data_IF_625132063005
#
_entry.id   IF_625132063005
#
_cell.length_a   1.000
_cell.length_b   1.000
_cell.length_c   1.000
_cell.angle_alpha   90.00
_cell.angle_beta   90.00
_cell.angle_gamma   90.00
#
_symmetry.space_group_name_H-M   'P 1'
#
loop_
_entity.id
_entity.type
_entity.pdbx_description
1 polymer ?
#
# COMPACT_ATOMS: atom_id res chain seq x y z
N UNK A 1 -5.06 22.55 -10.86
CA UNK A 1 -5.18 23.91 -9.94
C UNK A 1 -3.96 24.31 -10.16
N UNK A 2 -3.84 25.87 -10.89
CA UNK A 2 -2.27 26.61 -11.33
C UNK A 2 -2.78 27.52 -9.62
N UNK A 3 -1.87 26.84 -8.84
CA UNK A 3 -1.79 27.73 -7.56
C UNK A 3 -0.39 27.54 -7.05
N UNK A 4 0.10 28.57 -6.21
CA UNK A 4 1.32 28.80 -5.35
C UNK A 4 1.82 27.59 -4.17
N UNK A 5 2.22 26.47 -4.96
CA UNK A 5 2.20 25.98 -3.64
C UNK A 5 3.00 26.01 -2.26
N UNK A 6 4.19 26.98 -2.51
CA UNK A 6 5.21 27.24 -2.00
C UNK A 6 5.98 28.79 -2.28
N UNK A 7 6.08 29.81 -1.03
CA UNK A 7 6.37 31.02 -1.13
C UNK A 7 7.66 31.20 -0.19
N UNK A 8 8.62 31.29 -0.89
CA UNK A 8 10.15 31.99 0.02
C UNK A 8 10.42 33.28 -0.12
N UNK A 9 11.23 33.68 0.76
CA UNK A 9 11.98 35.02 1.00
C UNK A 9 13.46 34.82 1.35
N UNK A 10 14.51 35.42 0.60
CA UNK A 10 15.91 35.42 1.16
C UNK A 10 16.68 36.22 0.26
N UNK A 11 17.97 36.05 0.08
CA UNK A 11 19.22 36.69 0.01
C UNK A 11 19.52 35.69 -1.64
N UNK A 12 19.63 35.90 -2.46
CA UNK A 12 19.80 35.75 -3.79
C UNK A 12 20.81 34.16 -3.85
N UNK A 13 21.76 34.29 -2.71
CA UNK A 13 22.49 32.76 -2.67
C UNK A 13 21.73 32.08 -1.82
N UNK A 14 20.78 32.61 -0.83
CA UNK A 14 20.47 31.68 -0.18
C UNK A 14 19.33 30.72 -1.10
N UNK A 15 18.26 31.59 -1.53
CA UNK A 15 17.55 31.04 -2.15
C UNK A 15 17.84 30.08 -3.32
N UNK A 16 19.33 30.63 -4.02
CA UNK A 16 19.98 29.45 -5.40
C UNK A 16 20.76 28.34 -4.47
N UNK A 17 21.11 28.42 -3.26
CA UNK A 17 21.35 27.30 -2.78
C UNK A 17 20.61 26.28 -2.13
N UNK A 18 19.57 26.29 -2.06
CA UNK A 18 18.11 25.53 -1.52
C UNK A 18 16.87 25.36 -2.59
N UNK A 19 16.49 26.41 -3.84
CA UNK A 19 15.35 25.51 -4.52
C UNK A 19 15.10 24.70 -5.30
N UNK A 20 16.52 24.32 -5.99
CA UNK A 20 16.55 23.01 -6.12
C UNK A 20 15.93 21.37 -5.70
N UNK A 21 16.14 21.67 -4.47
CA UNK A 21 16.45 21.00 -3.43
C UNK A 21 14.90 20.47 -3.10
N UNK A 22 14.61 22.09 -2.72
CA UNK A 22 12.85 22.30 -2.59
C UNK A 22 12.04 21.60 -3.76
N UNK A 23 12.29 22.21 -5.04
CA UNK A 23 11.49 21.84 -5.84
C UNK A 23 11.40 20.17 -6.29
N UNK A 24 12.81 19.24 -6.23
CA UNK A 24 12.33 18.11 -6.59
C UNK A 24 11.88 17.53 -5.51
N UNK A 25 12.04 17.69 -3.92
CA UNK A 25 11.30 17.13 -2.94
C UNK A 25 10.01 17.60 -3.07
N UNK A 26 9.48 18.72 -3.69
CA UNK A 26 7.85 18.31 -3.65
C UNK A 26 7.69 18.00 -5.29
N UNK A 27 8.13 17.77 -6.29
CA UNK A 27 7.89 17.72 -7.32
C UNK A 27 7.68 15.96 -7.54
N UNK A 28 8.90 15.37 -6.74
CA UNK A 28 8.89 13.29 -6.52
C UNK A 28 7.31 13.41 -5.57
N UNK A 29 7.28 14.10 -4.59
CA UNK A 29 6.29 14.05 -3.33
C UNK A 29 5.14 14.09 -3.72
N UNK A 30 4.89 15.12 -5.06
CA UNK A 30 3.65 15.34 -5.52
C UNK A 30 3.19 14.17 -6.46
N UNK A 31 3.87 13.64 -7.39
CA UNK A 31 4.04 12.48 -7.98
C UNK A 31 2.94 11.14 -6.96
N UNK A 32 4.23 11.02 -6.39
CA UNK A 32 3.54 9.84 -5.31
C UNK A 32 2.04 10.22 -4.95
N UNK A 33 1.61 11.27 -4.19
CA UNK A 33 0.42 11.89 -4.11
C UNK A 33 -0.27 11.53 -4.97
N UNK A 34 -0.32 12.19 -6.35
CA UNK A 34 -0.90 12.37 -7.13
C UNK A 34 -1.57 10.65 -7.76
N UNK A 35 -0.76 10.06 -7.99
CA UNK A 35 -0.79 8.46 -8.06
C UNK A 35 -1.55 7.43 -7.01
N UNK A 36 -1.12 7.89 -6.25
CA UNK A 36 -2.37 7.34 -5.15
C UNK A 36 -3.39 8.04 -5.08
N UNK A 37 -3.84 9.17 -5.51
CA UNK A 37 -5.23 9.75 -5.58
C UNK A 37 -5.87 9.31 -6.39
N UNK A 38 -5.44 9.17 -7.32
CA UNK A 38 -5.77 8.68 -8.93
C UNK A 38 -6.25 7.15 -8.51
N UNK A 39 -5.01 6.04 -7.65
CA UNK A 39 -5.53 4.93 -7.77
C UNK A 39 -6.68 4.87 -7.02
N UNK A 40 -6.48 5.00 -5.68
CA UNK A 40 -7.76 5.58 -4.64
C UNK A 40 -8.92 5.69 -4.89
N UNK A 41 -8.99 6.96 -6.08
CA UNK A 41 -10.19 7.38 -6.65
C UNK A 41 -11.21 6.09 -7.62
N UNK A 42 -9.88 5.76 -8.25
CA UNK A 42 -10.27 4.76 -9.29
C UNK A 42 -11.14 3.33 -8.27
N UNK A 43 -10.20 2.75 -7.52
CA UNK A 43 -10.62 1.86 -6.23
C UNK A 43 -11.96 1.92 -5.75
N UNK A 44 -12.29 3.24 -4.97
CA UNK A 44 -13.46 3.90 -4.41
C UNK A 44 -14.46 4.09 -4.64
N UNK A 45 -14.26 4.23 -6.17
CA UNK A 45 -15.69 4.69 -7.18
C UNK A 45 -16.34 3.59 -7.43
N UNK A 46 -16.16 2.03 -7.41
CA UNK A 46 -16.50 0.70 -7.21
C UNK A 46 -17.10 0.42 -5.92
N UNK A 47 -15.60 0.39 -5.39
CA UNK A 47 -16.62 -0.16 -3.80
C UNK A 47 -15.74 1.42 -2.51
N UNK A 48 -16.74 1.82 -2.25
CA UNK A 48 -16.09 3.16 -1.21
C UNK A 48 -15.62 2.33 0.39
N UNK A 49 -15.87 1.18 1.05
CA UNK A 49 -15.14 0.80 1.87
C UNK A 49 -13.39 0.16 1.15
N UNK A 50 -13.14 0.13 0.51
CA UNK A 50 -11.86 -0.45 -0.21
C UNK A 50 -10.62 0.44 0.69
N UNK A 51 -9.40 -0.08 1.12
CA UNK A 51 -8.22 0.51 1.41
C UNK A 51 -7.46 0.15 -0.02
N UNK A 52 -6.77 1.26 -0.04
CA UNK A 52 -5.28 1.12 -0.76
C UNK A 52 -4.39 1.33 0.27
N UNK A 53 -3.04 0.43 0.73
CA UNK A 53 -2.55 0.24 1.53
C UNK A 53 -1.11 0.08 0.50
N UNK A 54 -0.12 1.06 1.19
CA UNK A 54 0.87 1.38 0.48
C UNK A 54 2.15 0.49 1.44
N UNK A 55 3.03 -0.23 0.37
CA UNK A 55 4.07 -1.28 0.64
C UNK A 55 5.43 -0.71 1.65
N UNK A 56 6.44 -0.98 2.12
CA UNK A 56 7.83 -0.54 2.20
C UNK A 56 8.28 -0.28 1.16
N UNK A 57 8.42 -0.46 0.17
CA UNK A 57 8.99 -0.90 -1.31
C UNK A 57 9.14 0.83 -1.93
N UNK A 58 9.79 1.97 -1.02
CA UNK A 58 9.78 2.84 -1.21
C UNK A 58 11.34 3.19 -1.62
N UNK A 59 11.57 4.11 -2.22
CA UNK A 59 13.27 4.86 -2.36
C UNK A 59 14.07 4.68 -1.07
N UNK A 60 15.11 3.90 -0.56
CA UNK A 60 15.99 4.27 0.28
C UNK A 60 16.17 5.27 0.51
N UNK A 61 16.40 5.50 2.43
CA UNK A 61 16.18 7.00 2.42
C UNK A 61 15.38 7.97 1.92
N UNK A 62 14.27 7.86 1.35
CA UNK A 62 12.83 8.42 1.35
C UNK A 62 11.85 7.80 1.82
N UNK A 63 11.54 7.14 3.33
CA UNK A 63 10.36 6.72 3.97
C UNK A 63 9.42 7.36 3.96
N UNK A 64 10.25 8.70 5.13
CA UNK A 64 9.07 9.63 5.60
C UNK A 64 8.53 10.56 4.56
N UNK A 65 9.08 11.02 3.69
CA UNK A 65 8.67 11.63 2.72
C UNK A 65 7.73 10.67 1.37
N UNK A 66 7.97 9.75 1.53
CA UNK A 66 7.37 8.68 0.39
C UNK A 66 5.87 8.25 1.23
N UNK A 67 5.66 7.80 2.13
CA UNK A 67 4.53 7.70 3.24
C UNK A 67 3.64 9.23 3.17
N UNK A 68 4.50 10.11 4.20
CA UNK A 68 3.60 11.20 3.88
C UNK A 68 2.90 11.73 2.25
N UNK A 69 3.29 11.47 1.39
CA UNK A 69 3.01 11.68 -0.05
C UNK A 69 1.69 10.76 -0.10
N UNK A 70 2.19 9.59 0.26
CA UNK A 70 0.99 8.57 0.08
C UNK A 70 -0.19 8.74 1.03
N UNK A 71 -0.16 8.56 2.09
CA UNK A 71 -1.04 9.58 2.99
C UNK A 71 -2.07 10.72 2.45
N UNK A 72 -1.12 11.80 1.81
CA UNK A 72 -2.06 12.68 1.22
C UNK A 72 -2.53 12.52 0.07
N UNK A 73 -2.01 11.31 -0.26
CA UNK A 73 -3.03 10.55 -2.00
C UNK A 73 -4.46 9.84 -1.24
N UNK A 74 -4.31 9.76 -0.24
CA UNK A 74 -5.44 9.22 0.36
C UNK A 74 -5.35 7.50 0.66
N UNK A 75 -4.01 7.10 0.48
CA UNK A 75 -3.95 5.34 1.03
C UNK A 75 -3.53 5.40 2.74
N UNK A 76 -3.64 4.20 2.81
CA UNK A 76 -3.11 3.64 4.27
C UNK A 76 -1.80 3.32 4.35
N UNK A 77 -1.08 3.09 5.00
CA UNK A 77 0.12 2.25 5.37
C UNK A 77 -0.22 0.69 5.97
N UNK A 78 0.65 -0.04 4.95
CA UNK A 78 0.00 -1.94 5.23
C UNK A 78 0.98 -1.90 6.19
N UNK A 79 2.25 -1.56 6.47
CA UNK A 79 2.99 -1.91 7.93
C UNK A 79 4.47 -1.07 7.40
N UNK A 80 4.32 -0.39 9.03
CA UNK A 80 5.93 0.64 9.17
C UNK A 80 6.91 -0.11 9.21
N UNK A 81 6.94 -0.92 9.75
CA UNK A 81 8.10 -2.13 9.95
C UNK A 81 7.77 -3.40 10.46
N UNK A 82 9.09 -4.47 10.86
CA UNK A 82 8.87 -5.54 11.07
C UNK A 82 8.63 -6.08 12.52
N UNK A 83 8.80 -4.83 13.30
CA UNK A 83 7.51 -4.70 14.91
C UNK A 83 6.38 -4.12 14.97
N UNK A 84 5.61 -3.92 13.67
CA UNK A 84 4.44 -3.70 13.74
C UNK A 84 3.09 -4.69 13.47
N UNK A 85 2.92 -5.27 12.40
CA UNK A 85 2.19 -6.55 12.48
C UNK A 85 3.60 -7.77 11.83
N UNK A 86 2.76 -8.73 11.90
CA UNK A 86 3.38 -10.11 11.46
C UNK A 86 2.80 -10.54 10.08
N UNK A 87 3.81 -10.47 9.19
CA UNK A 87 3.32 -11.17 7.27
C UNK A 87 4.44 -11.96 7.39
N UNK A 88 3.82 -13.25 7.05
CA UNK A 88 4.95 -13.94 6.51
C UNK A 88 4.92 -13.75 4.70
N UNK A 89 5.74 -14.52 4.07
CA UNK A 89 5.85 -14.72 3.02
C UNK A 89 6.29 -15.82 2.68
N UNK A 90 6.50 -16.51 1.63
CA UNK A 90 7.41 -17.90 1.09
C UNK A 90 8.61 -17.89 2.14
N UNK A 91 9.99 -16.84 2.02
CA UNK A 91 10.74 -17.14 2.18
C UNK A 91 11.06 -16.91 3.54
N UNK A 92 10.06 -16.94 4.66
CA UNK A 92 9.92 -17.25 5.80
C UNK A 92 9.31 -18.57 5.88
N UNK A 93 8.33 -18.78 5.47
CA UNK A 93 7.88 -20.28 5.60
C UNK A 93 8.94 -21.50 5.02
N UNK A 94 9.77 -21.29 4.38
CA UNK A 94 11.18 -22.35 4.09
C UNK A 94 11.49 -22.82 5.56
N UNK A 95 11.65 -21.99 6.25
CA UNK A 95 12.21 -22.06 7.57
C UNK A 95 11.39 -23.14 8.57
N UNK A 96 9.51 -23.58 8.24
CA UNK A 96 9.14 -23.91 8.87
C UNK A 96 8.91 -25.26 8.41
N UNK A 97 8.93 -26.17 9.03
CA UNK A 97 8.21 -27.57 8.70
C UNK A 97 6.86 -27.66 8.73
N UNK A 98 6.45 -27.34 9.35
CA UNK A 98 4.48 -26.33 9.58
C UNK A 98 4.48 -25.29 9.93
N UNK A 99 4.04 -24.42 8.97
CA UNK A 99 3.91 -22.53 8.78
C UNK A 99 2.17 -22.83 9.20
N UNK A 100 1.35 -24.02 8.86
CA UNK A 100 -0.19 -23.76 9.45
C UNK A 100 -0.03 -23.95 11.02
N UNK A 101 0.55 -25.33 11.44
CA UNK A 101 0.41 -25.36 12.98
C UNK A 101 1.44 -24.32 13.85
N UNK A 102 2.60 -23.39 13.35
CA UNK A 102 2.77 -22.09 13.83
C UNK A 102 1.61 -21.02 14.39
N UNK A 103 0.84 -20.95 12.81
CA UNK A 103 -0.27 -19.62 12.85
C UNK A 103 -0.52 -19.59 14.52
N UNK A 104 -1.40 -20.55 15.52
CA UNK A 104 -1.88 -20.57 16.59
C UNK A 104 -0.62 -20.13 17.75
N UNK A 105 0.58 -20.90 17.41
CA UNK A 105 1.21 -20.17 18.45
C UNK A 105 2.02 -18.76 18.48
N UNK A 106 1.69 -18.21 17.23
CA UNK A 106 2.38 -16.87 16.56
C UNK A 106 0.99 -16.12 17.28
N UNK A 107 -0.18 -16.35 16.84
CA UNK A 107 -0.96 -15.66 17.81
C UNK A 107 -0.73 -15.64 19.40
N UNK A 108 -1.27 -16.46 20.09
CA UNK A 108 -0.60 -16.70 21.42
C UNK A 108 0.69 -16.23 22.04
N UNK A 109 1.54 -15.92 20.83
CA UNK A 109 2.85 -15.16 21.77
C UNK A 109 2.63 -13.61 21.11
N UNK A 110 1.81 -13.57 20.21
CA UNK A 110 2.02 -11.84 20.19
C UNK A 110 0.55 -11.85 20.16
N UNK A 111 -0.52 -11.45 21.04
CA UNK A 111 -1.85 -11.28 21.08
C UNK A 111 -2.41 -9.90 20.65
N UNK A 112 -1.41 -9.00 20.71
CA UNK A 112 -1.60 -7.46 20.14
C UNK A 112 -1.31 -7.11 18.52
N UNK A 113 -0.65 -8.25 18.29
CA UNK A 113 -0.32 -8.81 16.36
C UNK A 113 -1.62 -9.00 15.43
N UNK A 114 -1.72 -8.46 14.53
CA UNK A 114 -2.32 -9.01 13.52
C UNK A 114 -1.22 -9.85 12.64
N UNK A 115 -1.79 -11.37 12.36
CA UNK A 115 -0.88 -12.00 11.99
C UNK A 115 -1.56 -12.08 10.21
N UNK A 116 -0.98 -11.65 9.69
CA UNK A 116 -1.09 -11.83 7.78
C UNK A 116 -0.06 -12.68 7.45
N UNK A 117 -0.28 -13.81 6.42
CA UNK A 117 -0.05 -14.49 5.26
C UNK A 117 -0.30 -14.31 3.74
N UNK A 118 1.12 -13.96 3.10
CA UNK A 118 0.61 -14.29 1.61
C UNK A 118 0.54 -15.56 1.07
N UNK A 119 -0.37 -16.17 0.05
CA UNK A 119 -0.75 -17.20 -0.59
C UNK A 119 -0.90 -16.67 -1.78
N UNK A 120 -0.87 -17.88 -2.18
CA UNK A 120 -0.81 -17.94 -4.13
C UNK A 120 -1.62 -19.20 -5.02
N UNK A 121 -2.57 -19.26 -3.23
CA UNK A 121 -3.83 -19.95 -4.32
C UNK A 121 -5.04 -19.94 -3.40
N UNK A 122 -5.98 -20.05 -4.10
CA UNK A 122 -7.42 -19.99 -2.84
C UNK A 122 -7.35 -20.83 -1.60
N UNK A 123 -7.21 -22.34 -2.20
CA UNK A 123 -6.89 -23.20 -1.23
C UNK A 123 -6.29 -22.90 0.16
N UNK A 124 -4.61 -22.23 -0.45
CA UNK A 124 -3.63 -22.11 0.39
C UNK A 124 -4.17 -21.13 1.58
N UNK A 125 -4.89 -19.85 1.37
CA UNK A 125 -5.74 -19.14 1.71
C UNK A 125 -6.40 -19.46 2.43
N UNK A 126 -7.46 -20.27 1.88
CA UNK A 126 -8.29 -20.69 2.81
C UNK A 126 -7.90 -21.68 4.03
N UNK A 127 -6.64 -22.30 3.73
CA UNK A 127 -6.16 -22.98 5.17
C UNK A 127 -5.68 -22.13 6.19
N UNK A 128 -5.14 -20.68 5.61
CA UNK A 128 -4.24 -20.26 6.74
C UNK A 128 -5.69 -19.47 7.61
N UNK A 129 -6.53 -19.29 6.57
CA UNK A 129 -7.74 -18.26 7.43
C UNK A 129 -8.36 -19.54 8.62
N UNK A 130 -8.40 -20.57 8.10
CA UNK A 130 -9.09 -22.12 8.77
C UNK A 130 -8.39 -21.82 10.17
N UNK A 131 -6.80 -21.77 9.75
CA UNK A 131 -5.77 -21.77 11.22
C UNK A 131 -5.78 -20.66 12.08
N UNK A 132 -6.92 -19.37 11.81
CA UNK A 132 -7.17 -18.43 12.60
C UNK A 132 -6.00 -17.09 11.98
N UNK A 133 -5.74 -17.24 10.75
CA UNK A 133 -4.75 -15.67 10.78
C UNK A 133 -6.05 -14.62 10.38
N UNK A 134 -5.61 -13.88 10.71
CA UNK A 134 -6.60 -12.56 10.49
C UNK A 134 -6.39 -11.45 9.33
N UNK A 135 -5.67 -12.15 8.16
CA UNK A 135 -5.50 -11.23 7.24
C UNK A 135 -4.40 -12.24 6.03
N UNK A 136 -5.11 -12.67 5.33
CA UNK A 136 -4.80 -13.12 4.02
C UNK A 136 -4.42 -12.32 2.79
N UNK A 137 -3.19 -11.97 2.34
CA UNK A 137 -2.70 -11.40 1.23
C UNK A 137 -3.04 -12.72 -0.38
N UNK A 138 -3.80 -12.10 -0.96
CA UNK A 138 -3.82 -12.84 -2.49
C UNK A 138 -2.90 -12.25 -3.23
N UNK A 139 -1.42 -12.95 -3.63
CA UNK A 139 -0.14 -12.27 -4.32
C UNK A 139 -1.15 -12.84 -6.37
N UNK A 140 -1.32 -11.97 -6.49
CA UNK A 140 -1.71 -12.13 -7.98
C UNK A 140 -2.75 -13.50 -8.75
N UNK A 141 -3.68 -13.48 -7.84
CA UNK A 141 -5.23 -13.71 -7.88
C UNK A 141 -5.49 -13.02 -9.10
N UNK A 142 -6.13 -13.76 -10.40
CA UNK A 142 -6.85 -13.32 -11.51
C UNK A 142 -8.17 -12.01 -10.93
N UNK A 143 -8.62 -11.29 -11.21
CA UNK A 143 -10.01 -10.88 -10.32
C UNK A 143 -10.79 -11.90 -10.02
N UNK A 144 -11.67 -12.67 -11.28
CA UNK A 144 -12.86 -13.86 -11.29
C UNK A 144 -12.28 -14.53 -10.38
N UNK A 145 -10.76 -15.60 -10.26
CA UNK A 145 -10.54 -15.83 -9.38
C UNK A 145 -11.13 -15.19 -7.49
N UNK A 146 -10.45 -14.38 -7.74
CA UNK A 146 -10.43 -13.49 -6.36
C UNK A 146 -12.15 -13.65 -6.23
N UNK A 147 -12.63 -13.02 -6.79
CA UNK A 147 -14.25 -12.44 -6.41
C UNK A 147 -14.83 -14.13 -5.90
N UNK A 148 -14.55 -15.04 -6.63
CA UNK A 148 -14.94 -16.13 -6.17
C UNK A 148 -13.98 -16.63 -4.62
N UNK A 149 -12.76 -16.61 -4.51
CA UNK A 149 -12.53 -16.94 -2.92
C UNK A 149 -12.94 -16.20 -2.27
N UNK A 150 -13.34 -14.32 -2.23
CA UNK A 150 -13.78 -13.33 -1.21
C UNK A 150 -15.00 -13.94 -1.23
N UNK A 151 -15.71 -14.20 -1.75
CA UNK A 151 -17.61 -14.67 -1.30
C UNK A 151 -17.12 -16.08 -0.85
N UNK A 152 -16.53 -16.91 -1.02
CA UNK A 152 -16.32 -18.11 -0.08
C UNK A 152 -15.94 -18.09 1.28
N UNK A 153 -14.68 -17.05 1.42
CA UNK A 153 -13.86 -16.99 2.15
C UNK A 153 -15.10 -15.72 3.66
N UNK A 154 -15.51 -15.23 3.24
CA UNK A 154 -16.31 -14.34 3.71
C UNK A 154 -17.22 -14.79 4.21
N UNK A 155 -18.09 -15.53 3.86
CA UNK A 155 -19.12 -16.67 4.30
C UNK A 155 -18.79 -17.45 5.28
N UNK A 156 -17.56 -18.13 5.29
CA UNK A 156 -17.20 -18.85 6.48
C UNK A 156 -16.36 -17.79 7.68
N UNK A 157 -15.75 -16.98 7.31
CA UNK A 157 -14.55 -15.82 7.98
C UNK A 157 -15.37 -14.33 7.74
N UNK A 158 -16.48 -13.67 8.19
CA UNK A 158 -16.93 -12.93 7.83
C UNK A 158 -16.01 -11.59 8.36
N UNK A 159 -15.09 -11.75 9.27
CA UNK A 159 -13.82 -10.68 9.94
C UNK A 159 -12.49 -10.71 9.49
N UNK A 160 -12.66 -12.03 8.51
CA UNK A 160 -11.26 -11.89 7.95
C UNK A 160 -10.86 -10.81 6.92
N UNK A 161 -10.00 -10.22 6.95
CA UNK A 161 -9.72 -9.08 5.91
C UNK A 161 -8.78 -9.95 4.87
N UNK A 162 -9.32 -9.39 3.97
CA UNK A 162 -8.76 -10.05 2.78
C UNK A 162 -8.43 -9.27 1.30
N UNK A 163 -6.99 -8.88 1.25
CA UNK A 163 -5.68 -8.31 0.92
C UNK A 163 -5.51 -8.74 -0.45
N UNK A 164 -5.36 -7.80 -1.73
CA UNK A 164 -5.17 -8.28 -3.07
C UNK A 164 -3.48 -7.58 -3.16
N UNK A 165 -2.98 -8.21 -3.50
CA UNK A 165 -1.16 -7.94 -3.74
C UNK A 165 -0.82 -8.17 -5.51
N UNK A 166 0.40 -7.65 -5.64
CA UNK A 166 1.09 -8.58 -7.07
C UNK A 166 0.20 -7.84 -8.47
N UNK A 167 1.26 -6.47 -8.95
CA UNK A 167 0.93 -5.68 -10.50
C UNK A 167 -0.53 -4.78 -9.51
N UNK A 168 -1.29 -4.51 -8.55
CA UNK A 168 -2.15 -3.67 -8.34
C UNK A 168 -1.68 -1.92 -8.85
N UNK A 169 -2.59 -1.33 -9.87
CA UNK A 169 -2.16 -0.21 -10.30
C UNK A 169 -3.20 0.76 -10.70
N UNK A 170 -3.47 1.84 -10.50
CA UNK A 170 -4.42 2.65 -11.13
C UNK A 170 -5.33 2.09 -12.42
N UNK A 171 -4.79 1.58 -13.26
CA UNK A 171 -5.57 1.06 -14.09
C UNK A 171 -6.25 -0.23 -14.36
N UNK A 172 -5.99 -1.39 -12.90
CA UNK A 172 -6.76 -2.28 -12.67
C UNK A 172 -7.25 -1.93 -11.40
N UNK A 173 -7.22 -0.95 -10.26
CA UNK A 173 -7.49 -1.18 -9.22
C UNK A 173 -8.97 -1.13 -9.16
N UNK A 174 -9.91 -0.26 -10.32
CA UNK A 174 -11.45 -0.45 -10.25
C UNK A 174 -11.77 -2.31 -10.59
N UNK A 175 -11.06 -2.81 -11.18
CA UNK A 175 -11.43 -4.37 -11.57
C UNK A 175 -11.21 -5.00 -10.24
N UNK A 176 -9.80 -4.90 -9.69
CA UNK A 176 -9.85 -5.58 -7.88
C UNK A 176 -10.89 -5.26 -6.99
N UNK A 177 -11.15 -3.85 -7.00
CA UNK A 177 -12.24 -3.62 -5.61
C UNK A 177 -13.02 -3.91 -5.85
N UNK A 178 -14.18 -4.27 -7.18
CA UNK A 178 -14.68 -4.79 -7.19
C UNK A 178 -14.80 -6.49 -6.95
N UNK A 179 -13.85 -6.90 -6.70
CA UNK A 179 -13.89 -8.48 -6.17
C UNK A 179 -14.51 -8.40 -5.14
N UNK A 180 -15.11 -7.46 -4.16
CA UNK A 180 -15.33 -7.49 -2.90
C UNK A 180 -13.91 -7.41 -1.52
N UNK A 181 -12.58 -7.45 -1.76
CA UNK A 181 -11.72 -7.43 -1.21
C UNK A 181 -11.72 -6.01 -0.46
N UNK A 182 -10.78 -6.04 0.92
CA UNK A 182 -11.06 -4.97 1.96
C UNK A 182 -9.79 -4.43 1.86
N UNK A 183 -8.98 -4.96 1.05
CA UNK A 183 -7.35 -3.98 0.68
C UNK A 183 -6.86 -4.32 -0.47
N UNK A 184 -6.28 -3.03 -1.31
CA UNK A 184 -5.51 -3.30 -1.99
C UNK A 184 -4.29 -2.67 -2.27
N UNK A 185 -3.47 -3.87 -1.87
CA UNK A 185 -1.59 -4.08 -1.53
C UNK A 185 -0.51 -3.31 -2.76
N UNK A 186 -0.09 -2.48 -2.77
CA UNK A 186 0.67 -1.41 -4.24
C UNK A 186 1.87 -1.35 -3.48
N UNK A 187 2.77 -1.10 -4.27
CA UNK A 187 3.73 -0.49 -4.47
C UNK A 187 4.38 0.94 -5.46
N UNK A 188 3.15 0.61 -6.87
CA UNK A 188 3.12 1.23 -7.77
C UNK A 188 3.07 2.87 -7.67
N UNK A 189 2.60 2.96 -6.51
CA UNK A 189 2.90 4.55 -6.41
C UNK A 189 3.87 5.50 -6.39
N UNK A 190 5.22 4.43 -5.65
CA UNK A 190 6.32 4.84 -5.55
C UNK A 190 7.32 5.03 -6.82
N UNK A 191 6.93 3.74 -8.07
CA UNK A 191 7.53 3.96 -9.54
C UNK A 191 6.29 4.83 -10.59
N UNK A 192 7.15 5.94 -10.52
CA UNK A 192 6.98 7.00 -11.61
C UNK A 192 7.35 8.14 -11.71
N UNK A 193 7.26 9.07 -12.74
CA UNK A 193 7.16 10.35 -12.99
C UNK A 193 6.84 11.75 -11.63
N UNK A 194 7.97 12.26 -11.66
CA UNK A 194 7.41 13.46 -10.73
C UNK A 194 6.46 14.28 -11.55
N UNK A 195 5.92 15.26 -10.66
CA UNK A 195 5.54 16.25 -11.12
C UNK A 195 5.87 17.34 -11.49
N UNK A 196 5.65 17.88 -12.41
CA UNK A 196 6.42 19.54 -12.62
C UNK A 196 6.00 20.82 -12.30
N UNK A 197 6.52 20.99 -11.38
CA UNK A 197 6.77 22.26 -10.34
C UNK A 197 7.54 23.62 -11.21
N UNK A 198 6.65 24.80 -11.53
CA UNK A 198 7.46 25.49 -11.90
C UNK A 198 8.11 26.80 -11.04
N UNK A 199 9.47 26.48 -11.26
CA UNK A 199 9.93 27.48 -9.97
C UNK A 199 10.18 28.87 -11.00
N UNK A 200 9.23 30.41 -10.26
CA UNK A 200 9.62 31.58 -10.23
C UNK A 200 10.69 32.42 -9.22
N UNK A 201 11.55 33.15 -9.82
CA UNK A 201 11.98 34.21 -9.23
C UNK A 201 11.91 35.43 -9.61
N UNK A 202 11.84 36.21 -8.21
CA UNK A 202 10.92 38.20 -8.32
C UNK A 202 12.10 39.05 -7.13
N UNK A 203 12.35 40.18 -7.75
CA UNK A 203 12.56 40.86 -6.81
C UNK A 203 11.57 41.19 -6.01
N UNK A 204 11.83 41.63 -5.02
CA UNK A 204 11.46 41.94 -3.86
C UNK A 204 10.31 43.38 -3.91
#
# INVERSE_FOLDING_TARGET
>A
ARGICLRARGTAGRLHACYKLAQNVMEYSSGIATRTAEMSAAARAVNPAVHVAVTRKHFPGAKALSLKAALAGGASLHRLGLSDSILAFDQHRIFADDFIALIPKMAAAFPEKKIEAEAESPEEAMGYLRAGIDMVQCERFAPAELAAFVKEAKAEFPRAVIAAAGGINAANAAEYAATGVDVLVTSWVYFGKPEDIKMKFSRA
#
